data_IF_800789596651
#
_entry.id   IF_800789596651
#
_cell.length_a   1.000
_cell.length_b   1.000
_cell.length_c   1.000
_cell.angle_alpha   90.00
_cell.angle_beta   90.00
_cell.angle_gamma   90.00
#
_symmetry.space_group_name_H-M   'P 1'
#
loop_
_entity.id
_entity.type
_entity.pdbx_description
1 polymer ?
#
# COMPACT_ATOMS: atom_id res chain seq x y z
N UNK A 1 -10.58 17.18 30.26
CA UNK A 1 -9.97 17.95 29.13
C UNK A 1 -8.72 16.86 29.78
N UNK A 2 -8.00 16.79 30.58
CA UNK A 2 -6.74 15.66 31.05
C UNK A 2 -7.39 14.50 30.63
N UNK A 3 -8.92 13.72 30.99
CA UNK A 3 -9.07 12.24 30.85
C UNK A 3 -9.40 12.14 29.71
N UNK A 4 -9.67 13.09 28.22
CA UNK A 4 -9.95 13.47 27.10
C UNK A 4 -8.89 12.83 26.54
N UNK A 5 -7.21 13.59 27.18
CA UNK A 5 -6.28 13.78 26.50
C UNK A 5 -5.58 12.56 27.09
N UNK A 6 -5.66 12.14 27.97
CA UNK A 6 -5.15 11.04 28.26
C UNK A 6 -5.89 8.99 27.81
N UNK A 7 -7.24 9.33 27.61
CA UNK A 7 -7.88 8.30 26.61
C UNK A 7 -7.60 8.23 25.04
N UNK A 8 -7.92 9.50 24.70
CA UNK A 8 -6.53 9.71 23.25
C UNK A 8 -5.18 9.14 23.28
N UNK A 9 -4.58 9.88 24.33
CA UNK A 9 -3.06 9.64 24.07
C UNK A 9 -2.94 7.54 23.89
N UNK A 10 -3.67 6.79 25.00
CA UNK A 10 -4.11 5.71 24.60
C UNK A 10 -4.71 4.82 23.43
N UNK A 11 -5.65 5.42 22.84
CA UNK A 11 -6.05 5.25 21.63
C UNK A 11 -5.62 5.32 20.52
N UNK A 12 -5.56 6.70 20.44
CA UNK A 12 -5.24 7.43 19.20
C UNK A 12 -3.36 7.08 18.71
N UNK A 13 -2.62 6.56 19.86
CA UNK A 13 -1.26 5.86 19.43
C UNK A 13 -1.77 4.38 18.91
N UNK A 14 -2.78 3.68 19.02
CA UNK A 14 -3.82 2.65 18.62
C UNK A 14 -4.02 2.91 16.85
N UNK A 15 -5.06 3.95 16.94
CA UNK A 15 -5.30 4.52 15.64
C UNK A 15 -4.25 4.89 14.62
N UNK A 16 -3.44 5.81 15.08
CA UNK A 16 -2.34 6.49 14.86
C UNK A 16 -1.71 4.88 13.95
N UNK A 17 -1.45 3.91 14.67
CA UNK A 17 -0.02 2.35 14.18
C UNK A 17 -1.27 1.72 13.15
N UNK A 18 -2.60 1.99 13.42
CA UNK A 18 -3.70 1.29 12.47
C UNK A 18 -3.17 1.77 10.77
N UNK A 19 -3.65 3.07 11.17
CA UNK A 19 -4.18 4.39 10.12
C UNK A 19 -2.00 3.71 8.96
N UNK A 20 -1.34 4.24 9.63
CA UNK A 20 -0.12 4.03 8.88
C UNK A 20 0.62 3.17 8.81
N UNK A 21 -0.39 2.04 9.18
CA UNK A 21 0.67 0.74 8.51
C UNK A 21 -0.63 0.31 7.52
N UNK A 22 -1.71 1.13 7.49
CA UNK A 22 -2.25 0.61 5.65
C UNK A 22 -1.71 1.44 4.63
N UNK A 23 -1.86 2.85 5.35
CA UNK A 23 -1.35 3.88 4.54
C UNK A 23 0.28 3.30 3.95
N UNK A 24 1.51 2.76 5.07
CA UNK A 24 2.25 2.31 4.57
C UNK A 24 2.45 0.68 3.74
N UNK A 25 1.05 0.14 3.74
CA UNK A 25 0.94 -1.33 3.13
C UNK A 25 0.30 -1.02 2.05
N UNK A 26 -0.25 -0.32 1.50
CA UNK A 26 -0.66 0.88 0.18
C UNK A 26 -0.02 1.35 -0.69
N UNK A 27 0.66 2.74 -0.11
CA UNK A 27 2.11 3.36 -0.57
C UNK A 27 3.30 1.92 -1.17
N UNK A 28 3.42 0.75 -0.21
CA UNK A 28 4.20 0.17 -0.40
C UNK A 28 3.62 -1.07 -1.95
N UNK A 29 2.11 -1.30 -2.12
CA UNK A 29 2.25 -2.00 -2.91
C UNK A 29 1.87 -0.86 -3.93
N UNK A 30 1.70 0.42 -4.19
CA UNK A 30 2.04 1.66 -5.52
C UNK A 30 3.21 1.20 -5.84
N UNK A 31 4.14 1.47 -5.05
CA UNK A 31 5.58 1.00 -5.59
C UNK A 31 5.92 0.35 -6.07
N UNK A 32 5.68 -1.21 -5.44
CA UNK A 32 6.02 -2.39 -6.18
C UNK A 32 5.04 -2.56 -7.61
N UNK A 33 3.65 -1.83 -7.56
CA UNK A 33 2.89 -1.82 -8.71
C UNK A 33 3.68 -1.04 -9.88
N UNK A 34 4.35 -0.03 -9.26
CA UNK A 34 5.77 0.81 -9.96
C UNK A 34 6.80 -0.02 -10.70
N UNK A 35 7.25 -0.52 -9.59
CA UNK A 35 8.28 -1.51 -10.32
C UNK A 35 7.93 -2.73 -10.89
N UNK A 36 6.73 -3.51 -10.87
CA UNK A 36 6.06 -4.50 -11.72
C UNK A 36 5.39 -4.13 -13.44
N UNK A 37 4.89 -2.53 -13.15
CA UNK A 37 4.78 -1.58 -14.17
C UNK A 37 5.70 -1.31 -15.10
N UNK A 38 7.04 -1.12 -14.29
CA UNK A 38 8.06 -0.93 -15.07
C UNK A 38 9.02 -2.08 -15.74
N UNK A 39 8.76 -3.47 -15.25
CA UNK A 39 9.63 -4.63 -15.92
C UNK A 39 8.21 -5.11 -16.68
N UNK A 40 6.90 -5.00 -16.60
CA UNK A 40 6.27 -5.17 -17.21
C UNK A 40 6.01 -4.63 -18.91
N UNK A 41 5.79 -3.08 -19.01
CA UNK A 41 6.20 -1.97 -19.64
C UNK A 41 7.76 -1.71 -19.91
N UNK A 42 8.76 -2.58 -20.14
CA UNK A 42 10.15 -2.52 -20.12
C UNK A 42 10.21 -0.79 -20.66
N UNK A 43 10.97 -0.15 -20.96
CA UNK A 43 11.70 0.74 -21.46
C UNK A 43 11.42 1.41 -22.68
N UNK A 44 10.40 0.81 -23.64
CA UNK A 44 10.04 0.88 -25.02
C UNK A 44 9.05 1.49 -25.26
N UNK A 45 7.86 1.70 -24.56
CA UNK A 45 6.60 1.97 -24.69
C UNK A 45 6.00 3.52 -24.42
N UNK A 46 6.80 4.28 -24.90
CA UNK A 46 6.40 5.70 -25.03
C UNK A 46 7.26 6.72 -26.00
N UNK A 47 7.21 6.65 -27.23
CA UNK A 47 7.90 7.47 -28.07
C UNK A 47 6.75 8.16 -28.06
N UNK A 48 6.62 9.44 -27.19
CA UNK A 48 5.60 10.29 -27.43
C UNK A 48 5.98 11.82 -26.38
N UNK A 49 7.56 12.43 -26.59
CA UNK A 49 7.17 13.58 -26.24
C UNK A 49 7.88 14.10 -24.89
N UNK A 50 8.88 14.54 -24.68
CA UNK A 50 9.49 15.84 -23.98
C UNK A 50 9.42 15.47 -22.65
N UNK A 51 10.43 15.27 -22.14
CA UNK A 51 11.45 15.75 -20.90
C UNK A 51 10.87 16.38 -19.43
N UNK A 52 10.63 15.36 -19.25
CA UNK A 52 11.24 15.68 -17.49
C UNK A 52 11.66 13.94 -16.93
N UNK A 53 12.96 14.21 -17.32
CA UNK A 53 14.32 12.94 -16.87
C UNK A 53 14.75 13.57 -15.82
N UNK A 54 14.12 12.94 -15.10
CA UNK A 54 13.92 13.20 -13.09
C UNK A 54 15.58 12.82 -12.95
N UNK A 55 16.70 13.51 -12.83
CA UNK A 55 18.18 12.97 -13.10
C UNK A 55 18.26 11.47 -12.53
N UNK A 56 17.87 11.40 -11.54
CA UNK A 56 17.71 10.08 -10.39
C UNK A 56 16.98 9.06 -10.09
N UNK A 57 16.48 9.04 -11.23
CA UNK A 57 15.65 7.49 -11.72
C UNK A 57 16.18 6.08 -11.93
N UNK A 58 16.09 5.10 -11.09
CA UNK A 58 15.13 4.60 -10.03
C UNK A 58 15.80 4.18 -8.74
N UNK A 59 16.36 5.38 -7.83
CA UNK A 59 17.11 5.39 -7.09
C UNK A 59 16.00 5.46 -5.39
N UNK A 60 15.43 6.11 -5.67
CA UNK A 60 14.79 7.17 -4.86
C UNK A 60 13.15 5.97 -4.34
N UNK A 61 12.67 5.48 -4.95
CA UNK A 61 11.77 4.02 -5.09
C UNK A 61 12.44 3.59 -4.22
N UNK A 62 13.55 3.04 -4.32
CA UNK A 62 14.42 1.58 -4.00
C UNK A 62 14.51 1.67 -2.65
N UNK A 63 14.84 3.05 -2.23
CA UNK A 63 15.48 3.92 -0.41
C UNK A 63 14.17 3.88 0.40
N UNK A 64 13.22 4.07 -0.40
CA UNK A 64 11.95 4.49 0.01
C UNK A 64 11.26 3.16 0.62
N UNK A 65 10.90 2.40 -0.22
CA UNK A 65 10.63 0.91 -0.50
C UNK A 65 11.36 0.42 1.09
N UNK A 66 12.50 0.34 0.75
CA UNK A 66 13.51 -0.20 2.13
C UNK A 66 13.00 0.19 3.13
N UNK A 67 13.09 1.47 3.06
CA UNK A 67 12.81 1.91 4.41
C UNK A 67 10.83 1.74 4.80
N UNK A 68 10.17 1.83 4.12
CA UNK A 68 8.97 1.76 4.50
C UNK A 68 8.48 -0.21 4.81
N UNK A 69 9.46 -0.88 4.10
CA UNK A 69 9.84 -2.17 4.63
C UNK A 69 10.37 -2.71 5.88
N UNK A 70 11.27 -1.78 6.11
CA UNK A 70 11.96 -1.79 7.81
C UNK A 70 10.45 -1.59 8.46
N UNK A 71 10.06 -0.36 8.47
CA UNK A 71 9.05 0.79 9.10
C UNK A 71 7.89 -0.34 9.36
N UNK A 72 7.19 -1.36 8.74
CA UNK A 72 6.39 -2.27 8.54
C UNK A 72 7.11 -3.17 9.59
N UNK A 73 8.09 -4.11 9.42
CA UNK A 73 8.65 -5.06 9.88
C UNK A 73 8.37 -4.60 11.57
N UNK A 74 9.26 -3.40 11.69
CA UNK A 74 9.38 -2.70 13.06
C UNK A 74 7.96 -2.91 13.80
N UNK A 75 6.59 -2.02 13.22
CA UNK A 75 5.65 -2.29 14.00
C UNK A 75 4.84 -3.28 13.43
N UNK A 76 4.87 -4.05 12.62
CA UNK A 76 4.94 -5.75 13.09
C UNK A 76 5.51 -6.36 14.53
N UNK A 77 6.50 -5.89 14.40
CA UNK A 77 7.33 -6.72 15.92
C UNK A 77 6.75 -6.07 17.24
N UNK A 78 6.56 -4.59 17.38
CA UNK A 78 6.68 -4.03 18.62
C UNK A 78 5.29 -3.87 18.70
N UNK A 79 4.30 -3.86 17.99
CA UNK A 79 2.74 -3.87 17.74
C UNK A 79 1.73 -5.32 17.01
N UNK A 80 1.87 -5.95 17.48
CA UNK A 80 1.47 -7.34 16.61
C UNK A 80 -0.12 -7.58 16.19
N UNK A 81 -0.87 -7.21 17.07
CA UNK A 81 -2.36 -7.03 17.10
C UNK A 81 -3.06 -6.28 15.95
N UNK A 82 -2.35 -4.70 16.45
CA UNK A 82 -2.37 -3.76 15.53
C UNK A 82 -2.06 -3.58 14.00
N UNK A 83 -0.98 -4.15 13.83
CA UNK A 83 -0.66 -4.67 12.33
C UNK A 83 -1.45 -5.79 12.03
N UNK A 84 -1.79 -6.76 12.70
CA UNK A 84 -2.96 -7.85 12.38
C UNK A 84 -4.01 -7.30 11.99
N UNK A 85 -4.96 -6.67 12.80
CA UNK A 85 -6.01 -6.14 12.24
C UNK A 85 -5.98 -5.60 10.62
N UNK A 86 -5.20 -4.53 10.55
CA UNK A 86 -4.62 -3.46 9.43
C UNK A 86 -4.50 -4.84 7.97
N UNK A 87 -3.80 -5.69 8.77
CA UNK A 87 -3.52 -6.64 7.51
C UNK A 87 -4.76 -7.39 7.20
N UNK A 88 -5.48 -7.95 8.29
CA UNK A 88 -6.45 -8.32 8.07
C UNK A 88 -8.02 -7.71 7.08
N UNK A 89 -7.78 -6.69 7.48
CA UNK A 89 -8.62 -5.53 6.31
C UNK A 89 -7.97 -5.05 5.12
N UNK A 90 -7.14 -5.46 5.35
CA UNK A 90 -6.44 -5.48 3.79
C UNK A 90 -7.25 -6.61 2.79
N UNK A 91 -6.83 -7.57 3.61
CA UNK A 91 -7.01 -9.29 3.12
C UNK A 91 -8.10 -9.10 2.29
N UNK A 92 -9.49 -8.35 3.47
CA UNK A 92 -10.68 -8.41 3.55
C UNK A 92 -11.20 -7.97 2.21
N UNK A 93 -10.50 -6.55 2.11
CA UNK A 93 -10.81 -5.81 0.99
C UNK A 93 -10.47 -6.20 -0.43
N UNK A 94 -8.91 -6.93 -0.68
CA UNK A 94 -8.51 -7.89 -1.47
C UNK A 94 -9.37 -8.77 -1.85
N UNK A 95 -9.87 -9.85 -1.30
CA UNK A 95 -11.22 -11.06 -1.00
C UNK A 95 -12.20 -10.49 -1.48
N UNK A 96 -13.23 -9.56 -1.12
CA UNK A 96 -13.99 -8.80 -1.84
C UNK A 96 -13.97 -7.98 -2.82
N UNK A 97 -12.62 -7.77 -3.92
CA UNK A 97 -12.70 -7.41 -4.58
C UNK A 97 -12.42 -8.46 -5.75
N UNK A 98 -11.72 -9.91 -5.76
CA UNK A 98 -11.86 -10.87 -6.15
C UNK A 98 -13.13 -12.07 -6.20
N UNK A 99 -14.10 -12.26 -4.91
CA UNK A 99 -15.31 -12.44 -5.12
C UNK A 99 -16.13 -11.25 -6.28
N UNK A 100 -15.60 -10.35 -6.15
CA UNK A 100 -16.79 -9.31 -7.08
C UNK A 100 -15.95 -9.22 -8.60
N UNK A 101 -14.76 -9.71 -9.10
CA UNK A 101 -14.27 -9.70 -10.14
C UNK A 101 -15.15 -10.79 -10.71
N UNK A 102 -14.85 -12.19 -10.27
CA UNK A 102 -15.49 -13.23 -10.52
C UNK A 102 -16.81 -13.29 -10.59
N UNK A 103 -17.85 -12.83 -10.00
CA UNK A 103 -18.78 -12.20 -9.87
C UNK A 103 -19.21 -11.47 -11.03
N UNK A 104 -18.66 -10.70 -11.46
CA UNK A 104 -18.90 -9.76 -12.63
C UNK A 104 -18.32 -10.65 -14.38
N UNK A 105 -17.63 -11.52 -14.02
CA UNK A 105 -17.04 -12.16 -15.26
C UNK A 105 -18.62 -13.26 -15.41
N UNK A 106 -20.05 -13.38 -15.48
CA UNK A 106 -20.86 -13.83 -16.02
C UNK A 106 -21.63 -13.63 -17.23
N UNK A 107 -21.35 -12.09 -17.91
CA UNK A 107 -22.18 -11.34 -18.51
C UNK A 107 -21.15 -11.41 -19.94
N UNK A 108 -20.56 -11.76 -20.76
CA UNK A 108 -19.63 -11.56 -21.56
C UNK A 108 -19.96 -12.51 -22.68
N UNK A 109 -21.22 -12.45 -23.06
CA UNK A 109 -21.81 -13.69 -23.77
C UNK A 109 -23.13 -13.32 -23.87
N UNK A 110 -23.36 -12.71 -24.96
CA UNK A 110 -24.26 -11.97 -25.43
C UNK A 110 -24.57 -11.10 -26.43
N UNK A 111 -23.75 -11.09 -27.44
CA UNK A 111 -24.35 -10.03 -29.40
C UNK A 111 -22.96 -10.39 -29.95
#
# INVERSE_FOLDING_TARGET
ILTALFILTSTFESILVFSGFILGLSSLATVLGVFVLRYRHGIDRQPGEQTYRTWLYPYPPLIYSGIVIWTLTFITINRPQEAGIALAVIIGGCLCYWLTERASRPGANLN
#
